data_IF_347523364550
#
_entry.id   IF_347523364550
#
_cell.length_a   1.000
_cell.length_b   1.000
_cell.length_c   1.000
_cell.angle_alpha   90.00
_cell.angle_beta   90.00
_cell.angle_gamma   90.00
#
_symmetry.space_group_name_H-M   'P 1'
#
loop_
_entity.id
_entity.type
_entity.pdbx_description
1 polymer ?
#
# COMPACT_ATOMS: atom_id res chain seq x y z
N UNK A 1 18.53 4.31 15.59
CA UNK A 1 18.11 2.80 15.00
C UNK A 1 18.72 2.66 14.55
N UNK A 2 19.12 1.51 14.36
CA UNK A 2 19.94 0.69 13.32
C UNK A 2 19.24 0.71 11.94
N UNK A 3 20.40 1.26 10.97
CA UNK A 3 20.05 0.88 9.27
C UNK A 3 19.29 -0.03 9.27
N UNK A 4 19.43 -1.42 9.66
CA UNK A 4 19.03 -2.69 9.40
C UNK A 4 17.82 -2.88 10.27
N UNK A 5 17.70 -2.24 11.20
CA UNK A 5 16.37 -2.52 12.44
C UNK A 5 15.45 -1.60 11.26
N UNK A 6 15.61 0.02 10.82
CA UNK A 6 14.70 0.42 10.27
C UNK A 6 14.44 -0.04 8.97
N UNK A 7 15.23 -0.81 7.98
CA UNK A 7 14.69 -1.57 6.80
C UNK A 7 13.67 -2.27 7.04
N UNK A 8 14.35 -3.17 8.39
CA UNK A 8 13.49 -4.70 8.26
C UNK A 8 11.68 -3.90 8.60
N UNK A 9 12.00 -2.97 9.74
CA UNK A 9 10.24 -1.97 9.96
C UNK A 9 9.75 -1.63 8.64
N UNK A 10 10.25 -1.23 7.69
CA UNK A 10 9.96 -0.67 6.56
C UNK A 10 9.60 -1.24 5.76
N UNK A 11 9.99 -2.94 5.13
CA UNK A 11 9.81 -4.38 5.08
C UNK A 11 8.44 -5.02 5.78
N UNK A 12 8.38 -4.83 6.86
CA UNK A 12 7.13 -5.21 7.68
C UNK A 12 5.98 -4.63 6.95
N UNK A 13 6.44 -3.16 7.13
CA UNK A 13 5.03 -2.49 7.09
C UNK A 13 4.81 -2.28 5.25
N UNK A 14 5.64 -2.33 4.75
CA UNK A 14 5.28 -2.70 3.22
C UNK A 14 4.08 -4.24 3.22
N UNK A 15 4.79 -5.03 3.60
CA UNK A 15 4.09 -6.25 3.00
C UNK A 15 2.71 -6.47 3.63
N UNK A 16 2.58 -5.47 4.75
CA UNK A 16 0.98 -5.70 5.70
C UNK A 16 0.25 -4.92 4.75
N UNK A 17 0.87 -3.49 4.15
CA UNK A 17 -0.07 -2.63 3.08
C UNK A 17 -0.17 -3.44 1.88
N UNK A 18 0.53 -4.33 1.49
CA UNK A 18 0.58 -4.71 -0.14
C UNK A 18 -0.75 -5.90 0.23
N UNK A 19 -0.58 -6.89 1.79
CA UNK A 19 -1.51 -7.47 1.84
C UNK A 19 -3.28 -7.33 1.84
N UNK A 20 -2.53 -6.02 2.98
CA UNK A 20 -4.12 -4.84 3.11
C UNK A 20 -4.75 -4.70 1.02
N UNK A 21 -4.02 -4.54 0.72
CA UNK A 21 -4.11 -3.81 -0.61
C UNK A 21 -4.45 -5.17 -1.76
N UNK A 22 -4.19 -6.26 -1.45
CA UNK A 22 -4.75 -7.61 -2.16
C UNK A 22 -5.92 -7.91 -1.51
N UNK A 23 -6.11 -8.03 -0.56
CA UNK A 23 -7.57 -8.10 0.25
C UNK A 23 -8.72 -7.30 -0.52
N UNK A 24 -8.16 -5.93 -0.69
CA UNK A 24 -9.30 -4.78 -0.90
C UNK A 24 -9.53 -5.00 -2.30
N UNK A 25 -8.45 -5.48 -3.14
CA UNK A 25 -8.39 -5.98 -4.36
C UNK A 25 -9.47 -7.54 -4.43
N UNK A 26 -9.41 -8.54 -4.10
CA UNK A 26 -10.02 -9.13 -4.21
C UNK A 26 -11.26 -8.97 -4.34
N UNK A 27 -12.30 -8.38 -3.82
CA UNK A 27 -13.78 -7.14 -3.93
C UNK A 27 -13.95 -6.83 -4.82
N UNK A 28 -12.61 -5.89 -5.02
CA UNK A 28 -12.86 -4.84 -6.39
C UNK A 28 -12.77 -5.45 -7.62
N UNK A 29 -13.61 -4.92 -8.05
CA UNK A 29 -14.53 -5.20 -9.29
C UNK A 29 -13.80 -4.04 -10.83
N UNK A 30 -13.24 -2.67 -10.01
CA UNK A 30 -13.12 -2.10 -11.22
C UNK A 30 -14.10 -1.09 -11.36
N UNK A 31 -15.30 -1.58 -11.04
CA UNK A 31 -16.34 -0.32 -11.38
C UNK A 31 -16.78 0.33 -10.42
N UNK A 32 -16.67 1.72 -10.80
CA UNK A 32 -16.55 3.48 -9.96
C UNK A 32 -18.07 3.63 -10.08
N UNK A 33 -18.42 3.35 -11.18
CA UNK A 33 -19.90 3.91 -11.24
C UNK A 33 -21.10 3.56 -11.16
N UNK A 34 -21.03 3.68 -9.80
CA UNK A 34 -22.78 3.30 -9.14
C UNK A 34 -23.07 3.50 -7.98
N UNK A 35 -22.14 3.80 -6.69
CA UNK A 35 -22.51 4.40 -5.45
C UNK A 35 -21.36 4.91 -5.07
N UNK A 36 -21.31 6.12 -3.86
CA UNK A 36 -20.53 6.75 -2.85
C UNK A 36 -19.55 5.60 -2.47
N UNK A 37 -19.79 3.87 -2.11
CA UNK A 37 -19.19 2.81 -1.68
C UNK A 37 -18.28 2.59 -2.19
N UNK A 38 -18.91 2.94 -3.59
CA UNK A 38 -17.48 1.74 -4.58
C UNK A 38 -16.64 3.22 -5.02
N UNK A 39 -16.97 4.69 -5.09
CA UNK A 39 -15.70 5.57 -5.13
C UNK A 39 -14.60 5.70 -3.49
N UNK A 40 -15.54 5.67 -2.72
CA UNK A 40 -14.15 5.08 -1.23
C UNK A 40 -13.81 4.60 -1.40
N UNK A 41 -13.84 2.86 -1.76
CA UNK A 41 -12.98 2.17 -1.90
C UNK A 41 -12.01 1.83 -3.02
N UNK A 42 -12.10 2.64 -4.57
CA UNK A 42 -11.58 3.61 -5.38
C UNK A 42 -10.19 4.28 -4.56
N UNK A 43 -10.80 5.52 -3.80
CA UNK A 43 -9.78 6.15 -3.32
C UNK A 43 -9.15 5.55 -1.88
N UNK A 44 -9.67 4.68 -1.23
CA UNK A 44 -8.81 3.69 -0.44
C UNK A 44 -7.89 2.59 -1.01
N UNK A 45 -8.21 2.56 -2.31
CA UNK A 45 -7.36 1.45 -2.96
C UNK A 45 -5.91 2.35 -3.45
N UNK A 46 -6.61 3.68 -4.02
CA UNK A 46 -5.23 4.51 -4.45
C UNK A 46 -4.13 5.22 -3.34
N UNK A 47 -4.95 5.25 -2.12
CA UNK A 47 -4.14 5.99 -1.24
C UNK A 47 -3.02 4.33 -0.45
N UNK A 48 -3.27 3.22 -0.96
CA UNK A 48 -2.83 2.42 -0.58
C UNK A 48 -1.74 2.16 -1.54
N UNK A 49 -1.84 2.07 -2.60
CA UNK A 49 -0.95 2.42 -3.98
C UNK A 49 0.12 3.44 -3.26
N UNK A 50 -0.12 4.59 -3.23
CA UNK A 50 0.49 5.75 -3.28
C UNK A 50 2.03 5.56 -1.87
N UNK A 51 0.97 4.70 -0.56
CA UNK A 51 1.76 4.50 0.39
C UNK A 51 3.00 3.10 0.09
N UNK A 52 2.23 2.08 -0.22
CA UNK A 52 3.46 1.32 -0.88
C UNK A 52 4.49 2.20 -1.89
N UNK A 53 4.12 2.50 -3.00
CA UNK A 53 5.29 3.23 -3.75
C UNK A 53 6.19 4.14 -3.06
N UNK A 54 5.54 4.91 -2.16
CA UNK A 54 6.21 6.07 -0.93
C UNK A 54 7.23 4.97 -0.04
N UNK A 55 6.26 3.94 0.65
CA UNK A 55 7.95 2.81 1.49
C UNK A 55 8.71 2.32 0.59
N UNK A 56 8.19 1.61 -0.73
CA UNK A 56 9.06 1.05 -1.72
C UNK A 56 10.52 1.86 -1.93
N UNK A 57 10.14 3.78 -2.35
CA UNK A 57 11.22 4.49 -2.43
C UNK A 57 11.90 4.84 -1.54
N UNK A 58 11.44 4.72 -0.04
CA UNK A 58 12.63 4.94 1.21
C UNK A 58 12.82 3.44 1.15
N UNK A 59 12.79 2.65 1.07
CA UNK A 59 13.52 1.28 1.31
C UNK A 59 14.33 1.09 0.43
N UNK A 60 14.34 1.63 -0.93
CA UNK A 60 15.63 1.78 -1.95
C UNK A 60 16.46 2.72 -1.63
N UNK A 61 16.34 3.82 -1.15
CA UNK A 61 16.63 5.10 -0.59
C UNK A 61 17.47 3.97 0.66
N UNK A 62 17.14 3.48 0.85
CA UNK A 62 17.78 2.64 2.47
C UNK A 62 18.62 1.61 1.86
N UNK A 63 18.60 1.41 0.79
CA UNK A 63 19.53 -0.31 0.15
C UNK A 63 20.94 0.43 -0.84
N UNK A 64 20.54 1.69 -1.28
CA UNK A 64 21.67 2.62 -1.88
C UNK A 64 22.99 2.71 -1.08
#
# INVERSE_FOLDING_TARGET
MDRLEKLKQLKERLAYYEGKLGFKMKRYRGVIHESAASEMKHQEVMVLRAMIADLKKEIDNLEQ
#
